data_IF_863062305027
#
_entry.id   IF_863062305027
#
_cell.length_a   1.000
_cell.length_b   1.000
_cell.length_c   1.000
_cell.angle_alpha   90.00
_cell.angle_beta   90.00
_cell.angle_gamma   90.00
#
_symmetry.space_group_name_H-M   'P 1'
#
loop_
_entity.id
_entity.type
_entity.pdbx_description
1 polymer ?
#
# COMPACT_ATOMS: atom_id res chain seq x y z
N UNK A 1 7.22 4.62 5.85
CA UNK A 1 6.45 3.90 5.51
C UNK A 1 6.51 3.69 3.68
N UNK A 2 6.41 3.15 2.96
CA UNK A 2 6.73 2.73 1.77
C UNK A 2 5.26 3.28 1.14
N UNK A 3 5.00 4.33 0.42
CA UNK A 3 3.69 4.37 -0.47
C UNK A 3 3.71 4.77 -2.01
N UNK A 4 2.48 4.54 -2.73
CA UNK A 4 2.87 5.39 -4.07
C UNK A 4 1.73 6.08 -4.34
N UNK A 5 2.07 7.28 -4.95
CA UNK A 5 1.51 8.18 -5.37
C UNK A 5 0.56 8.19 -6.93
N UNK A 6 -0.39 7.82 -7.03
CA UNK A 6 -1.24 7.15 -7.76
C UNK A 6 -1.62 8.43 -8.81
N UNK A 7 -2.08 8.50 -9.93
CA UNK A 7 -3.01 9.11 -10.72
C UNK A 7 -3.76 8.58 -11.65
N UNK A 8 -5.25 9.31 -11.87
CA UNK A 8 -5.95 8.75 -12.57
C UNK A 8 -5.84 9.24 -13.77
N UNK A 9 -5.98 7.86 -14.93
CA UNK A 9 -5.48 8.03 -15.93
C UNK A 9 -6.27 8.67 -16.84
N UNK A 10 -7.74 9.20 -16.49
CA UNK A 10 -8.56 10.16 -17.16
C UNK A 10 -8.64 11.87 -16.20
N UNK A 11 -8.04 11.47 -15.26
CA UNK A 11 -7.47 12.74 -14.56
C UNK A 11 -6.25 13.50 -14.15
N UNK A 12 -5.40 13.64 -14.96
CA UNK A 12 -3.97 13.56 -14.27
C UNK A 12 -3.75 14.40 -13.66
N UNK A 13 -4.72 15.25 -13.42
CA UNK A 13 -4.47 16.25 -12.06
C UNK A 13 -4.93 15.14 -10.93
N UNK A 14 -5.57 14.53 -10.75
CA UNK A 14 -6.09 14.07 -9.42
C UNK A 14 -5.24 12.52 -8.90
N UNK A 15 -4.26 13.09 -8.26
CA UNK A 15 -3.36 12.28 -7.71
C UNK A 15 -3.66 12.20 -6.30
N UNK A 16 -3.13 10.85 -5.72
CA UNK A 16 -3.19 10.44 -4.71
C UNK A 16 -2.41 9.22 -3.89
N UNK A 17 -2.01 9.25 -2.55
CA UNK A 17 -1.57 8.23 -2.25
C UNK A 17 -2.10 7.17 -1.62
N UNK A 18 -1.33 6.31 -1.66
CA UNK A 18 -2.19 4.80 -1.24
C UNK A 18 -1.18 3.76 -1.40
N UNK A 19 -1.31 3.05 -0.25
CA UNK A 19 -0.28 1.49 0.04
C UNK A 19 -0.26 0.90 -0.94
N UNK A 20 0.50 -0.14 -1.01
CA UNK A 20 1.03 -1.42 -1.74
C UNK A 20 -0.05 -2.56 -1.25
N UNK A 21 -0.72 -2.61 -2.19
CA UNK A 21 -1.83 -3.58 -2.38
C UNK A 21 -2.58 -4.32 -3.20
N UNK A 22 -3.63 -5.03 -3.13
CA UNK A 22 -4.10 -5.58 -4.20
C UNK A 22 -5.10 -6.35 -3.91
N UNK A 23 -6.09 -7.12 -4.78
CA UNK A 23 -6.74 -8.39 -4.65
C UNK A 23 -6.06 -9.42 -4.16
N UNK A 24 -6.96 -10.34 -3.27
CA UNK A 24 -6.42 -11.58 -2.92
C UNK A 24 -6.85 -12.79 -3.99
N UNK A 25 -6.07 -13.37 -4.73
CA UNK A 25 -6.11 -14.34 -5.43
C UNK A 25 -6.89 -15.52 -5.10
N UNK A 26 -7.44 -16.27 -5.68
CA UNK A 26 -8.06 -17.41 -5.45
C UNK A 26 -6.79 -18.47 -4.65
N UNK A 27 -7.33 -18.74 -3.30
CA UNK A 27 -6.71 -20.07 -2.96
C UNK A 27 -5.55 -19.03 -1.75
N UNK A 28 -5.00 -17.82 -2.30
CA UNK A 28 -4.15 -17.20 -1.71
C UNK A 28 -4.43 -16.33 -0.24
N UNK A 29 -3.90 -16.56 0.60
CA UNK A 29 -4.34 -16.13 2.18
C UNK A 29 -3.51 -14.29 2.04
N UNK A 30 -4.50 -13.76 2.93
CA UNK A 30 -4.43 -12.02 2.83
C UNK A 30 -2.90 -11.85 2.54
N UNK A 31 -2.11 -12.45 3.64
CA UNK A 31 -0.39 -12.25 3.86
C UNK A 31 0.19 -12.64 2.45
N UNK A 32 -0.29 -13.54 1.94
CA UNK A 32 0.13 -14.05 0.78
C UNK A 32 0.12 -13.40 -0.80
N UNK A 33 -1.24 -12.90 -0.50
CA UNK A 33 -1.76 -11.13 -1.45
C UNK A 33 -0.76 -10.24 -1.37
N UNK A 34 -0.15 -10.32 0.24
CA UNK A 34 0.42 -8.61 -0.09
C UNK A 34 1.75 -8.88 -0.22
N UNK A 35 2.30 -9.91 0.05
CA UNK A 35 3.69 -10.70 -0.97
C UNK A 35 3.93 -10.22 -1.51
N UNK A 36 2.96 -11.26 -2.31
CA UNK A 36 2.48 -11.10 -4.03
C UNK A 36 2.87 -9.46 -4.47
N UNK A 37 1.83 -8.73 -3.80
CA UNK A 37 1.58 -7.49 -4.66
C UNK A 37 3.07 -6.71 -4.31
N UNK A 38 3.45 -6.55 -2.73
CA UNK A 38 4.75 -6.01 -2.86
C UNK A 38 6.19 -6.68 -3.91
N UNK A 39 6.06 -7.79 -4.00
CA UNK A 39 6.89 -8.39 -5.21
C UNK A 39 6.59 -7.57 -6.72
N UNK A 40 5.32 -7.77 -6.77
CA UNK A 40 4.95 -6.91 -8.27
C UNK A 40 4.91 -5.54 -8.23
N UNK A 41 4.88 -4.59 -7.59
CA UNK A 41 4.62 -3.18 -7.54
C UNK A 41 6.20 -2.23 -6.48
N UNK A 42 6.38 -3.16 -6.14
CA UNK A 42 7.62 -2.57 -5.61
C UNK A 42 8.90 -3.38 -5.70
N UNK A 43 9.05 -4.57 -6.05
CA UNK A 43 10.35 -5.32 -6.28
C UNK A 43 10.99 -6.28 -5.21
N UNK A 44 10.01 -5.80 -3.75
CA UNK A 44 10.65 -6.40 -2.80
C UNK A 44 9.75 -8.07 -2.44
N UNK A 45 11.08 -8.85 -2.16
CA UNK A 45 10.81 -10.29 -1.56
C UNK A 45 10.70 -10.05 -0.18
N UNK A 46 9.42 -10.79 0.47
CA UNK A 46 9.06 -10.95 1.67
C UNK A 46 8.26 -12.20 1.66
N UNK A 47 9.37 -12.80 3.22
CA UNK A 47 8.37 -13.74 3.54
C UNK A 47 7.19 -13.59 4.06
N UNK A 48 5.57 -14.16 3.80
CA UNK A 48 4.47 -13.33 4.12
C UNK A 48 4.20 -14.04 5.79
N UNK A 49 4.79 -14.98 6.53
CA UNK A 49 4.99 -15.63 7.44
C UNK A 49 5.51 -13.80 9.00
N UNK A 50 6.27 -13.05 8.02
CA UNK A 50 7.11 -12.16 8.46
C UNK A 50 6.23 -10.55 8.78
N UNK A 51 5.06 -10.78 8.31
CA UNK A 51 3.74 -9.53 7.97
C UNK A 51 3.12 -9.73 10.09
N UNK A 52 2.97 -8.22 10.03
CA UNK A 52 2.65 -8.28 11.61
C UNK A 52 0.75 -9.07 11.70
N UNK A 53 0.51 -9.31 12.45
CA UNK A 53 -0.82 -9.07 12.58
C UNK A 53 -1.67 -8.03 11.96
N UNK A 54 -3.20 -7.98 11.91
CA UNK A 54 -4.01 -7.07 10.87
C UNK A 54 -3.98 -5.97 11.70
N UNK A 55 -3.57 -4.61 11.10
CA UNK A 55 -3.53 -3.24 11.93
C UNK A 55 -4.74 -3.14 12.44
N UNK A 56 -6.13 -3.53 11.13
CA UNK A 56 -7.28 -2.81 11.12
C UNK A 56 -7.39 -3.01 9.62
N UNK A 57 -9.08 -2.89 9.65
CA UNK A 57 -9.80 -3.23 8.06
C UNK A 57 -10.15 -1.85 7.56
N UNK A 58 -10.46 -1.62 6.58
CA UNK A 58 -11.06 -0.30 6.05
C UNK A 58 -11.49 -0.49 5.19
N UNK A 59 -13.09 0.16 4.34
CA UNK A 59 -13.77 0.12 3.42
C UNK A 59 -14.00 1.36 2.57
N UNK A 60 -12.61 0.78 1.97
CA UNK A 60 -13.12 2.45 0.64
C UNK A 60 -13.67 2.33 -0.67
N UNK A 61 -14.37 3.25 -1.04
CA UNK A 61 -15.41 3.48 -2.46
C UNK A 61 -14.95 3.96 -3.14
N UNK A 62 -14.88 3.74 -4.67
CA UNK A 62 -14.19 4.26 -5.78
C UNK A 62 -15.08 3.66 -7.08
N UNK A 63 -14.19 4.46 -8.18
CA UNK A 63 -15.36 4.64 -9.69
C UNK A 63 -14.79 3.44 -10.03
N UNK A 64 -14.43 2.49 -10.63
CA UNK A 64 -13.79 2.10 -11.54
C UNK A 64 -14.09 2.05 -13.33
N UNK A 65 -12.96 2.81 -13.37
CA UNK A 65 -13.24 3.39 -15.07
C UNK A 65 -13.94 4.61 -15.37
N UNK A 66 -14.26 5.28 -14.35
CA UNK A 66 -15.31 6.48 -13.63
C UNK A 66 -16.84 6.27 -14.49
N UNK A 67 -17.16 5.12 -14.07
CA UNK A 67 -18.31 4.32 -14.28
C UNK A 67 -19.07 3.20 -13.58
N UNK A 68 -18.35 2.46 -13.10
CA UNK A 68 -18.99 1.31 -12.32
C UNK A 68 -18.21 1.65 -10.69
N UNK A 69 -18.95 1.68 -9.67
CA UNK A 69 -18.86 1.72 -8.44
C UNK A 69 -18.66 0.67 -7.98
N UNK A 70 -17.48 0.80 -7.22
CA UNK A 70 -16.64 -0.37 -6.78
C UNK A 70 -16.66 -0.20 -5.41
N UNK A 71 -16.99 -1.28 -4.30
CA UNK A 71 -16.86 -0.79 -2.65
C UNK A 71 -15.49 -2.15 -2.34
N UNK A 72 -14.38 -1.73 -1.92
CA UNK A 72 -13.36 -2.38 -1.62
C UNK A 72 -12.58 -2.78 0.36
N UNK A 73 -12.74 -4.04 0.52
CA UNK A 73 -12.70 -3.78 1.84
C UNK A 73 -11.49 -4.22 2.22
N UNK A 74 -10.52 -3.29 2.43
CA UNK A 74 -8.72 -3.48 2.67
C UNK A 74 -8.54 -3.95 4.26
N UNK A 75 -7.52 -4.70 4.02
CA UNK A 75 -7.37 -5.54 5.44
C UNK A 75 -5.29 -4.87 5.95
N UNK A 76 -4.91 -4.30 6.58
CA UNK A 76 -3.53 -3.76 6.40
C UNK A 76 -2.94 -4.59 7.70
N UNK A 77 -1.33 -4.74 7.21
CA UNK A 77 -0.28 -5.44 7.56
C UNK A 77 0.71 -4.37 7.35
N UNK A 78 2.08 -4.78 8.49
CA UNK A 78 2.91 -4.50 8.49
C UNK A 78 3.91 -5.10 8.45
N UNK A 79 5.16 -4.49 7.97
CA UNK A 79 6.27 -5.33 7.56
C UNK A 79 7.53 -4.21 7.54
N UNK A 80 8.95 -5.33 8.26
CA UNK A 80 9.65 -4.11 8.31
C UNK A 80 10.71 -4.49 7.06
N UNK A 81 11.54 -4.01 6.47
CA UNK A 81 12.52 -3.96 5.31
C UNK A 81 13.58 -3.26 5.64
N UNK A 82 14.80 -4.03 5.50
CA UNK A 82 16.11 -3.06 5.42
C UNK A 82 16.57 -3.21 4.15
N UNK A 83 17.18 -2.32 3.50
CA UNK A 83 17.96 -1.81 2.72
C UNK A 83 17.81 -2.82 1.44
N UNK A 84 16.07 -2.60 1.46
CA UNK A 84 15.54 -2.91 -0.06
C UNK A 84 15.72 -1.60 -1.12
N UNK A 85 16.03 -2.08 -2.16
CA UNK A 85 15.51 -1.31 -3.61
C UNK A 85 14.36 -1.62 -3.90
N UNK A 86 13.66 -0.32 -3.96
CA UNK A 86 12.68 -0.28 -4.57
C UNK A 86 12.19 -0.30 -6.29
N UNK A 87 11.97 -1.11 -6.95
CA UNK A 87 11.88 -1.84 -8.19
C UNK A 87 10.26 -1.20 -9.24
N UNK A 88 10.08 -1.24 -10.14
CA UNK A 88 8.62 -1.08 -11.00
C UNK A 88 8.80 -2.21 -11.86
N UNK A 89 10.10 -2.68 -11.97
CA UNK A 89 10.45 -3.82 -13.31
C UNK A 89 9.58 -4.67 -13.31
N UNK A 90 8.07 -5.09 -12.04
CA UNK A 90 7.61 -6.14 -12.28
C UNK A 90 6.01 -5.67 -12.35
N UNK A 91 5.86 -4.18 -12.79
CA UNK A 91 4.45 -3.80 -12.90
C UNK A 91 4.40 -3.80 -14.37
N UNK A 92 2.89 -4.03 -14.08
CA UNK A 92 2.08 -4.07 -15.91
C UNK A 92 1.83 -2.95 -16.23
N UNK A 93 1.85 -3.19 -17.31
CA UNK A 93 1.53 -1.98 -18.29
C UNK A 93 0.44 -0.58 -17.79
N UNK A 94 -0.67 -1.07 -17.10
CA UNK A 94 -1.19 0.04 -16.55
C UNK A 94 -1.14 0.21 -15.67
N UNK A 95 -0.52 -0.81 -14.18
CA UNK A 95 -0.11 0.14 -13.42
C UNK A 95 0.89 0.77 -13.39
N UNK A 96 2.08 0.59 -14.67
CA UNK A 96 3.23 1.64 -14.55
C UNK A 96 2.56 3.19 -14.87
N UNK A 97 1.05 2.84 -15.80
CA UNK A 97 0.66 4.19 -16.06
C UNK A 97 -0.31 5.00 -15.22
N UNK A 98 -0.28 3.94 -13.93
CA UNK A 98 -1.12 4.38 -12.76
C UNK A 98 -0.34 5.06 -11.81
N UNK A 99 0.60 4.66 -11.52
CA UNK A 99 1.95 4.90 -10.29
C UNK A 99 2.57 5.96 -11.31
N UNK A 100 2.37 6.78 -10.27
CA UNK A 100 3.74 8.27 -10.74
C UNK A 100 5.17 7.29 -10.17
N UNK A 101 5.12 7.40 -8.77
CA UNK A 101 6.45 7.28 -7.76
C UNK A 101 6.28 6.43 -6.76
N UNK A 102 6.95 5.70 -6.27
CA UNK A 102 7.13 4.94 -5.01
C UNK A 102 8.24 6.07 -3.82
N UNK A 103 7.71 6.30 -2.57
CA UNK A 103 8.35 7.42 -1.65
C UNK A 103 8.05 6.69 -0.47
N UNK A 104 8.98 6.86 0.25
CA UNK A 104 9.36 6.49 1.93
C UNK A 104 8.60 7.93 2.75
N UNK A 105 7.60 7.79 3.40
CA UNK A 105 6.87 8.95 4.21
C UNK A 105 6.74 8.31 5.76
N UNK A 106 7.03 9.23 6.47
CA UNK A 106 6.35 9.05 7.71
C UNK A 106 5.00 9.49 7.60
N UNK A 107 4.06 9.55 8.69
CA UNK A 107 2.66 9.89 9.16
C UNK A 107 2.53 11.62 8.88
N UNK A 108 3.42 11.85 9.64
CA UNK A 108 3.66 13.22 9.96
C UNK A 108 3.62 13.90 8.26
N UNK A 109 5.09 13.45 7.69
CA UNK A 109 4.93 13.99 5.88
C UNK A 109 3.94 14.04 5.52
N UNK A 110 3.23 12.87 5.31
CA UNK A 110 2.08 12.30 4.79
C UNK A 110 1.26 13.40 4.83
N UNK A 111 0.95 13.85 6.64
CA UNK A 111 -0.31 14.64 6.25
C UNK A 111 -0.22 16.09 6.08
N UNK A 112 1.27 16.42 5.84
CA UNK A 112 2.10 18.15 4.99
C UNK A 112 1.89 17.88 3.42
N UNK A 113 1.25 16.70 2.58
CA UNK A 113 1.52 16.60 1.38
C UNK A 113 0.18 17.32 0.62
N UNK A 114 0.44 18.32 -0.63
CA UNK A 114 -0.93 18.44 -0.88
C UNK A 114 -2.09 17.55 -1.58
N UNK A 115 -1.19 16.66 -2.18
CA UNK A 115 -2.49 15.12 -2.71
C UNK A 115 -2.99 14.67 -1.61
N UNK A 116 -4.31 14.22 -2.67
CA UNK A 116 -5.42 13.29 -1.72
C UNK A 116 -4.85 11.92 -1.00
N UNK A 117 -5.71 11.23 0.00
CA UNK A 117 -5.49 9.84 0.35
C UNK A 117 -6.68 8.98 -0.20
N UNK A 118 -6.26 8.03 -0.70
CA UNK A 118 -7.20 6.72 -1.10
C UNK A 118 -7.77 6.49 -0.17
N UNK A 119 -6.88 6.31 1.23
CA UNK A 119 -7.83 5.82 2.40
C UNK A 119 -7.64 7.44 3.39
N UNK A 120 -8.75 8.25 4.03
CA UNK A 120 -8.64 8.54 4.81
C UNK A 120 -7.90 8.27 6.50
N UNK A 121 -7.83 7.24 6.86
CA UNK A 121 -7.25 6.18 7.97
C UNK A 121 -6.21 5.98 7.84
N UNK A 122 -5.44 6.35 6.27
CA UNK A 122 -3.72 6.03 6.20
C UNK A 122 -2.84 6.54 7.04
N UNK A 123 -2.88 8.15 7.60
CA UNK A 123 -2.25 8.67 8.55
C UNK A 123 -2.54 6.92 10.10
N UNK A 124 -3.01 7.00 10.26
CA UNK A 124 -3.03 6.35 11.46
C UNK A 124 -2.93 5.44 11.38
N UNK A 125 -2.82 4.08 10.55
CA UNK A 125 -2.49 2.99 9.95
C UNK A 125 -0.44 3.21 9.77
N UNK A 126 -0.59 4.03 9.29
CA UNK A 126 1.05 4.10 9.40
C UNK A 126 1.79 4.32 10.57
N UNK A 127 0.83 4.97 11.79
CA UNK A 127 1.59 5.19 12.95
C UNK A 127 1.43 3.49 13.62
N UNK A 128 0.41 2.82 13.04
CA UNK A 128 0.18 1.48 14.13
C UNK A 128 0.72 0.74 13.25
N UNK A 129 1.24 0.92 12.73
CA UNK A 129 2.27 0.20 11.50
C UNK A 129 3.46 0.41 12.23
N UNK A 130 4.17 1.64 12.18
CA UNK A 130 5.63 1.99 12.78
C UNK A 130 5.79 0.80 14.53
N UNK A 131 4.42 0.92 15.18
CA UNK A 131 4.01 0.77 16.22
C UNK A 131 4.73 -0.77 16.86
N UNK A 132 3.84 -1.41 15.64
CA UNK A 132 3.71 -2.98 15.05
C UNK A 132 5.04 -3.06 15.25
N UNK A 133 5.94 -2.63 14.24
CA UNK A 133 7.17 -3.01 13.78
C UNK A 133 8.36 -2.64 15.23
N UNK A 134 8.09 -1.69 15.81
CA UNK A 134 9.06 -1.43 16.85
C UNK A 134 8.85 -2.69 18.14
N UNK A 135 7.55 -2.78 18.44
CA UNK A 135 7.03 -3.94 19.09
C UNK A 135 7.57 -5.21 19.50
N UNK A 136 8.07 -5.18 18.01
CA UNK A 136 8.18 -6.80 17.39
C UNK A 136 9.61 -7.30 18.05
N UNK A 137 10.59 -6.25 17.13
CA UNK A 137 11.75 -5.59 17.36
C UNK A 137 12.26 -5.75 19.04
N UNK A 138 11.21 -5.36 20.16
CA UNK A 138 11.78 -5.01 21.33
C UNK A 138 11.80 -6.06 22.09
N UNK A 139 11.41 -7.45 21.50
CA UNK A 139 11.51 -8.82 22.47
C UNK A 139 12.46 -9.38 22.02
N UNK A 140 13.68 -9.13 21.90
CA UNK A 140 15.20 -9.18 21.65
C UNK A 140 15.43 -10.45 22.73
#
# INVERSE_FOLDING_TARGET
MLLQLGRDLYRRTDRHWLTIGGGRARGETLPQAGARELREEAGVDVDPATFSEPLGTTVIRYSAFGLVPVTQHQTYFAIAVDGVEVSADHQGLLERLEIERHEWLTADELERRPERLTDPELPRLMRAAVAAVRGSTGHG
#
